data_IF_583141625372
#
_entry.id   IF_583141625372
#
_cell.length_a   1.000
_cell.length_b   1.000
_cell.length_c   1.000
_cell.angle_alpha   90.00
_cell.angle_beta   90.00
_cell.angle_gamma   90.00
#
_symmetry.space_group_name_H-M   'P 1'
#
loop_
_entity.id
_entity.type
_entity.pdbx_description
1 polymer ?
#
# COMPACT_ATOMS: atom_id res chain seq x y z
N UNK A 1 4.83 14.36 23.61
CA UNK A 1 4.90 14.90 22.23
C UNK A 1 3.85 15.01 21.70
N UNK A 2 3.51 15.65 20.49
CA UNK A 2 1.90 15.51 19.83
C UNK A 2 1.99 14.98 18.93
N UNK A 3 1.52 13.79 18.44
CA UNK A 3 0.90 13.14 17.10
C UNK A 3 -0.41 13.97 16.33
N UNK A 4 0.22 13.36 14.80
CA UNK A 4 -1.41 14.41 14.14
C UNK A 4 -1.62 12.19 13.63
N UNK A 5 -2.92 12.60 13.03
CA UNK A 5 -3.42 11.26 13.06
C UNK A 5 -4.46 11.65 11.27
N UNK A 6 -4.09 10.98 10.37
CA UNK A 6 -4.35 11.05 9.24
C UNK A 6 -5.32 9.79 8.44
N UNK A 7 -6.68 9.90 8.21
CA UNK A 7 -7.77 9.15 7.62
C UNK A 7 -8.17 10.02 6.60
N UNK A 8 -9.10 9.61 5.47
CA UNK A 8 -10.27 9.85 4.62
C UNK A 8 -10.84 10.09 5.83
N UNK A 9 -11.75 11.25 5.23
CA UNK A 9 -13.64 11.92 6.19
C UNK A 9 -14.09 10.32 6.25
N UNK A 10 -14.35 10.09 5.30
CA UNK A 10 -15.30 8.64 5.15
C UNK A 10 -14.99 7.64 4.34
N UNK A 11 -15.16 6.40 5.15
CA UNK A 11 -14.67 5.41 4.68
C UNK A 11 -15.77 4.14 4.81
N UNK A 12 -16.18 3.60 3.47
CA UNK A 12 -17.39 3.09 3.34
C UNK A 12 -16.82 1.53 2.99
N UNK A 13 -17.13 0.07 4.00
CA UNK A 13 -16.42 -1.03 4.19
C UNK A 13 -17.58 -2.07 4.51
N UNK A 14 -17.10 -3.17 3.66
CA UNK A 14 -18.29 -4.26 3.55
C UNK A 14 -18.73 -4.80 2.81
N UNK A 15 -19.22 -5.97 2.63
CA UNK A 15 -19.89 -6.48 1.34
C UNK A 15 -21.02 -5.80 0.80
N UNK A 16 -20.92 -5.68 -0.21
CA UNK A 16 -22.18 -5.30 -0.78
C UNK A 16 -22.16 -3.27 -0.52
N UNK A 17 -21.24 -2.60 -0.47
CA UNK A 17 -20.98 -1.50 0.58
C UNK A 17 -21.29 -0.85 -0.78
N UNK A 18 -20.74 -0.92 -2.05
CA UNK A 18 -20.61 -0.37 -3.49
C UNK A 18 -21.60 0.73 -3.40
N UNK A 19 -22.58 0.24 -3.37
CA UNK A 19 -23.99 0.84 -3.62
C UNK A 19 -24.39 1.79 -2.68
N UNK A 20 -23.96 1.51 -1.29
CA UNK A 20 -24.06 3.02 -0.32
C UNK A 20 -23.32 3.92 -1.32
N UNK A 21 -21.58 3.56 -1.59
CA UNK A 21 -21.19 4.32 -1.65
C UNK A 21 -21.51 5.35 -2.74
N UNK A 22 -22.40 4.52 -3.79
CA UNK A 22 -22.69 5.35 -5.05
C UNK A 22 -23.65 6.64 -4.43
N UNK A 23 -24.54 5.85 -3.59
CA UNK A 23 -25.40 7.49 -2.67
C UNK A 23 -24.84 8.57 -2.32
N UNK A 24 -24.08 7.73 -1.39
CA UNK A 24 -22.81 8.87 -0.72
C UNK A 24 -22.38 9.75 -1.93
N UNK A 25 -21.65 9.24 -3.02
CA UNK A 25 -20.99 10.25 -4.14
C UNK A 25 -22.33 11.21 -4.50
N UNK A 26 -23.51 10.64 -4.88
CA UNK A 26 -24.28 11.60 -5.02
C UNK A 26 -24.43 12.96 -4.39
N UNK A 27 -24.64 12.28 -3.10
CA UNK A 27 -24.80 13.65 -1.99
C UNK A 27 -23.96 14.60 -2.38
N UNK A 28 -22.39 14.61 -2.66
CA UNK A 28 -21.62 15.50 -2.97
C UNK A 28 -21.53 16.37 -4.22
N UNK A 29 -23.09 16.00 -5.06
CA UNK A 29 -23.07 17.15 -5.91
C UNK A 29 -22.23 17.15 -6.73
N UNK A 30 -21.63 16.02 -7.26
CA UNK A 30 -20.30 15.89 -8.64
C UNK A 30 -21.16 15.64 -9.72
N UNK A 31 -20.60 16.27 -10.74
CA UNK A 31 -21.48 15.74 -12.17
C UNK A 31 -20.88 14.67 -13.19
N UNK A 32 -19.71 14.56 -13.30
CA UNK A 32 -18.81 14.21 -14.14
C UNK A 32 -17.59 13.35 -13.24
N UNK A 33 -17.10 12.50 -13.17
CA UNK A 33 -15.83 11.59 -12.82
C UNK A 33 -15.27 11.66 -13.73
N UNK A 34 -13.87 11.58 -14.23
CA UNK A 34 -12.75 10.73 -14.29
C UNK A 34 -12.59 9.40 -13.70
N UNK A 35 -12.81 8.30 -14.19
CA UNK A 35 -12.30 7.18 -13.75
C UNK A 35 -11.44 6.81 -13.95
N UNK A 36 -10.53 6.65 -12.98
CA UNK A 36 -8.81 6.22 -13.40
C UNK A 36 -8.76 4.90 -12.77
N UNK A 37 -8.36 3.90 -13.61
CA UNK A 37 -8.15 2.57 -13.53
C UNK A 37 -6.87 2.51 -14.39
N UNK A 38 -7.03 0.78 -14.09
CA UNK A 38 -5.67 0.31 -15.34
C UNK A 38 -6.41 -0.53 -16.51
N UNK A 39 -5.86 -0.87 -17.43
CA UNK A 39 -6.05 -1.39 -18.91
C UNK A 39 -7.16 -3.56 -18.28
N UNK A 40 -6.55 -3.50 -17.45
CA UNK A 40 -6.89 -5.13 -17.15
C UNK A 40 -8.06 -5.29 -16.08
N UNK A 41 -8.77 -3.97 -15.46
CA UNK A 41 -9.80 -3.57 -14.61
C UNK A 41 -10.77 -3.50 -15.86
N UNK A 42 -10.49 -2.45 -16.82
CA UNK A 42 -11.30 -1.85 -18.02
C UNK A 42 -11.51 -3.48 -18.67
N UNK A 43 -10.47 -3.84 -19.21
CA UNK A 43 -10.97 -5.46 -20.56
C UNK A 43 -11.57 -5.95 -19.51
N UNK A 44 -11.79 -6.10 -17.97
CA UNK A 44 -12.96 -7.16 -16.90
C UNK A 44 -13.83 -6.60 -17.32
N UNK A 45 -14.15 -5.29 -17.78
CA UNK A 45 -15.71 -4.86 -17.33
C UNK A 45 -16.23 -3.74 -16.21
N UNK A 46 -14.87 -3.66 -15.33
CA UNK A 46 -15.22 -3.27 -14.04
C UNK A 46 -15.42 -2.05 -13.93
N UNK A 47 -14.76 -0.97 -14.56
CA UNK A 47 -14.39 0.25 -14.93
C UNK A 47 -16.12 0.66 -15.72
N UNK A 48 -16.33 -0.05 -16.66
CA UNK A 48 -17.53 0.09 -17.61
C UNK A 48 -19.28 0.03 -16.21
N UNK A 49 -18.95 -1.35 -15.18
CA UNK A 49 -20.10 -1.44 -13.67
C UNK A 49 -19.77 0.11 -13.45
N UNK A 50 -18.66 0.50 -12.90
CA UNK A 50 -18.93 1.41 -12.08
C UNK A 50 -19.41 2.70 -12.82
N UNK A 51 -19.17 3.10 -13.88
CA UNK A 51 -19.84 3.70 -14.64
C UNK A 51 -21.20 4.13 -15.20
N UNK A 52 -21.93 2.81 -15.02
CA UNK A 52 -23.25 2.20 -14.84
C UNK A 52 -23.78 3.26 -13.57
N UNK A 53 -23.09 2.45 -13.13
CA UNK A 53 -23.53 2.76 -11.30
C UNK A 53 -23.75 3.93 -10.80
N UNK A 54 -22.63 5.08 -11.62
CA UNK A 54 -22.56 6.66 -11.47
C UNK A 54 -23.68 7.29 -12.31
N UNK A 55 -23.60 6.62 -13.32
CA UNK A 55 -24.87 7.30 -14.32
C UNK A 55 -26.42 6.71 -13.66
N UNK A 56 -26.63 5.81 -13.07
CA UNK A 56 -27.50 5.30 -12.08
C UNK A 56 -28.00 6.50 -11.34
N UNK A 57 -26.70 7.31 -11.05
CA UNK A 57 -26.90 8.45 -9.91
C UNK A 57 -27.05 10.00 -10.63
N UNK A 58 -27.33 9.99 -11.75
CA UNK A 58 -27.40 11.08 -12.49
C UNK A 58 -26.03 11.74 -12.47
N UNK A 59 -24.89 11.10 -12.72
CA UNK A 59 -22.98 11.42 -12.83
C UNK A 59 -22.73 10.73 -13.69
N UNK A 60 -22.27 11.44 -15.06
CA UNK A 60 -21.70 11.14 -16.30
C UNK A 60 -20.24 11.17 -15.87
N UNK A 61 -19.44 9.96 -16.49
CA UNK A 61 -18.06 9.80 -16.54
C UNK A 61 -17.05 9.55 -17.53
N UNK A 62 -16.07 8.95 -17.27
CA UNK A 62 -15.18 9.43 -19.00
C UNK A 62 -13.82 7.73 -18.01
N UNK A 63 -13.67 7.39 -18.69
CA UNK A 63 -12.60 6.06 -18.37
C UNK A 63 -11.41 6.75 -18.82
N UNK A 64 -10.34 6.63 -17.61
CA UNK A 64 -8.93 6.67 -18.64
C UNK A 64 -8.11 5.30 -17.37
N UNK A 65 -7.81 4.44 -18.88
CA UNK A 65 -7.57 2.85 -18.52
C UNK A 65 -5.89 3.04 -18.23
N UNK A 66 -5.05 4.31 -18.25
CA UNK A 66 -3.98 4.16 -18.48
C UNK A 66 -3.12 4.28 -17.45
N UNK A 67 -3.66 3.66 -16.33
CA UNK A 67 -2.74 3.18 -14.95
C UNK A 67 -2.08 2.16 -15.20
N UNK A 68 -0.65 2.62 -14.77
CA UNK A 68 -0.09 1.07 -15.19
C UNK A 68 0.63 0.34 -13.78
N UNK A 69 1.18 -0.71 -14.53
CA UNK A 69 1.51 -0.90 -12.77
C UNK A 69 2.79 0.44 -12.39
N UNK A 70 3.23 0.47 -11.29
CA UNK A 70 4.18 1.54 -11.14
C UNK A 70 4.12 2.72 -11.63
N UNK A 71 2.85 3.39 -11.56
CA UNK A 71 2.32 4.80 -12.45
C UNK A 71 3.43 5.66 -12.18
N UNK A 72 3.62 6.37 -13.84
CA UNK A 72 4.53 6.95 -14.17
C UNK A 72 3.99 8.71 -14.24
N UNK A 73 5.06 9.54 -14.28
CA UNK A 73 5.01 10.85 -14.74
C UNK A 73 4.21 11.29 -16.02
N UNK A 74 4.00 10.24 -17.01
CA UNK A 74 3.79 10.24 -17.99
C UNK A 74 2.09 10.07 -17.89
N UNK A 75 1.57 8.72 -17.00
CA UNK A 75 0.37 8.76 -16.87
C UNK A 75 -0.48 9.48 -16.23
N UNK A 76 0.46 10.05 -15.12
CA UNK A 76 -0.06 11.32 -14.81
C UNK A 76 -0.63 12.56 -15.46
N UNK A 77 0.33 13.36 -16.43
CA UNK A 77 0.11 14.18 -17.63
C UNK A 77 -0.92 13.62 -18.71
N UNK A 78 -1.07 12.31 -18.96
CA UNK A 78 -2.29 11.81 -20.00
C UNK A 78 -3.57 12.02 -19.24
N UNK A 79 -3.60 11.62 -18.12
CA UNK A 79 -4.81 11.61 -17.58
C UNK A 79 -5.16 12.57 -17.05
N UNK A 80 -4.25 13.80 -16.50
CA UNK A 80 -4.68 14.77 -16.26
C UNK A 80 -5.20 15.40 -17.61
N UNK A 81 -4.77 15.38 -18.96
CA UNK A 81 -5.49 15.66 -20.29
C UNK A 81 -6.81 15.87 -20.24
N UNK A 82 -6.95 14.35 -20.23
CA UNK A 82 -8.43 13.51 -20.45
C UNK A 82 -8.95 14.67 -19.36
N UNK A 83 -8.64 14.40 -18.11
CA UNK A 83 -9.72 15.22 -16.87
C UNK A 83 -10.34 16.74 -17.52
N UNK A 84 -9.28 17.48 -17.90
CA UNK A 84 -9.32 18.73 -18.26
C UNK A 84 -10.18 18.99 -19.74
N UNK A 85 -9.68 18.24 -20.69
CA UNK A 85 -10.71 18.06 -21.81
C UNK A 85 -11.91 17.82 -21.58
N UNK A 86 -12.31 16.49 -20.91
CA UNK A 86 -13.72 16.43 -20.30
C UNK A 86 -14.42 17.04 -19.72
N UNK A 87 -13.66 17.95 -19.33
CA UNK A 87 -14.53 18.72 -17.67
C UNK A 87 -15.09 18.16 -16.75
N UNK A 88 -14.08 17.28 -15.79
CA UNK A 88 -14.79 16.27 -14.61
C UNK A 88 -14.46 17.36 -13.51
N UNK A 89 -15.13 16.55 -12.66
CA UNK A 89 -15.37 18.18 -11.78
C UNK A 89 -14.48 17.31 -10.40
N UNK A 90 -14.41 15.74 -10.20
CA UNK A 90 -13.94 14.64 -9.78
C UNK A 90 -13.44 14.03 -10.19
N UNK A 91 -12.95 12.77 -9.33
CA UNK A 91 -12.06 11.82 -9.72
C UNK A 91 -12.31 10.89 -9.01
N UNK A 92 -12.61 9.76 -9.82
CA UNK A 92 -12.97 8.26 -9.24
C UNK A 92 -11.57 7.48 -9.45
N UNK A 93 -10.73 7.03 -8.50
CA UNK A 93 -9.63 5.90 -8.76
C UNK A 93 -10.34 4.61 -8.35
N UNK A 94 -10.24 3.24 -9.32
CA UNK A 94 -10.62 2.31 -9.45
C UNK A 94 -9.23 0.85 -9.62
N UNK A 95 -9.21 -0.04 -8.55
CA UNK A 95 -7.90 -0.56 -8.24
C UNK A 95 -7.48 -0.87 -7.06
N UNK A 96 -5.90 -1.10 -7.31
CA UNK A 96 -5.30 -1.07 -6.29
C UNK A 96 -4.43 0.33 -6.17
N UNK A 97 -2.97 0.01 -5.73
CA UNK A 97 -2.20 1.19 -5.53
C UNK A 97 -2.09 1.78 -6.55
N UNK A 98 -1.20 1.47 -7.66
CA UNK A 98 -1.44 2.01 -8.74
C UNK A 98 -2.57 2.73 -9.48
N UNK A 99 -3.60 2.32 -9.84
CA UNK A 99 -4.75 3.08 -10.20
C UNK A 99 -4.76 4.74 -9.08
N UNK A 100 -5.07 4.34 -7.61
CA UNK A 100 -4.90 5.02 -6.76
C UNK A 100 -3.64 6.54 -6.90
N UNK A 101 -3.01 6.00 -6.99
CA UNK A 101 -1.65 6.97 -6.96
C UNK A 101 -1.77 7.54 -8.37
N UNK A 102 -1.93 7.46 -9.28
CA UNK A 102 -2.24 7.74 -10.75
C UNK A 102 -3.06 9.09 -10.47
N UNK A 103 -4.64 8.74 -9.88
CA UNK A 103 -5.38 9.41 -9.43
C UNK A 103 -5.05 10.44 -8.61
N UNK A 104 -4.26 10.07 -7.75
CA UNK A 104 -3.91 11.23 -6.80
C UNK A 104 -2.80 12.29 -7.24
N UNK A 105 -1.65 11.89 -8.44
CA UNK A 105 -1.38 12.93 -8.95
C UNK A 105 -2.21 13.69 -10.02
N UNK A 106 -3.08 13.23 -10.49
CA UNK A 106 -4.11 13.91 -11.47
C UNK A 106 -5.27 14.89 -11.28
N UNK A 107 -5.24 14.28 -9.64
CA UNK A 107 -6.18 15.24 -8.62
C UNK A 107 -5.29 16.32 -7.95
N UNK A 108 -4.47 16.16 -8.01
CA UNK A 108 -3.22 16.84 -7.46
C UNK A 108 -2.92 18.19 -8.05
N UNK A 109 -2.55 17.36 -9.32
CA UNK A 109 -2.12 18.55 -10.45
C UNK A 109 -2.98 19.41 -11.12
N UNK A 110 -4.52 18.87 -10.99
CA UNK A 110 -5.79 19.76 -11.54
C UNK A 110 -5.59 20.90 -10.39
N UNK A 111 -5.64 20.92 -9.39
CA UNK A 111 -6.37 21.83 -8.30
C UNK A 111 -4.89 22.82 -8.24
N UNK A 112 -3.57 22.62 -8.06
CA UNK A 112 -2.46 22.69 -7.91
C UNK A 112 -1.44 23.56 -8.96
N UNK A 113 -1.46 22.97 -10.25
CA UNK A 113 -1.18 23.25 -11.67
C UNK A 113 0.46 22.14 -11.34
N UNK A 114 1.61 22.62 -12.51
CA UNK A 114 2.83 22.52 -12.38
C UNK A 114 2.90 20.96 -12.92
N UNK A 115 3.61 20.06 -12.44
CA UNK A 115 4.21 18.60 -13.08
C UNK A 115 4.19 18.28 -11.90
N UNK A 116 3.56 16.57 -11.91
CA UNK A 116 3.55 15.87 -10.28
C UNK A 116 4.86 15.65 -9.66
N UNK A 117 6.24 15.91 -10.20
CA UNK A 117 7.55 16.35 -9.75
C UNK A 117 7.95 17.15 -9.09
N UNK A 118 7.20 18.36 -9.04
CA UNK A 118 7.33 19.54 -8.35
C UNK A 118 6.38 19.33 -6.65
N UNK A 119 5.69 17.99 -6.41
CA UNK A 119 5.53 17.97 -5.64
C UNK A 119 6.34 16.68 -4.37
N UNK A 120 7.44 16.11 -5.31
CA UNK A 120 7.90 14.98 -4.66
C UNK A 120 8.51 15.66 -2.99
N UNK A 121 8.41 14.65 -1.78
CA UNK A 121 8.53 15.42 -0.71
C UNK A 121 7.39 15.23 0.32
N UNK A 122 7.17 15.97 1.31
CA UNK A 122 6.63 16.20 2.78
C UNK A 122 5.77 17.23 2.44
N UNK A 123 4.49 17.00 2.35
CA UNK A 123 3.40 18.54 2.14
C UNK A 123 3.71 19.77 1.37
N UNK A 124 3.80 19.16 0.19
CA UNK A 124 4.67 20.52 -0.90
C UNK A 124 3.41 21.32 -1.79
N UNK A 125 2.41 20.52 -1.25
CA UNK A 125 0.95 21.08 -1.93
C UNK A 125 0.58 22.46 -1.21
N UNK A 126 0.07 23.45 -2.01
CA UNK A 126 -0.76 24.71 -1.54
C UNK A 126 -1.69 24.21 -1.02
N UNK A 127 -2.95 23.56 -1.69
CA UNK A 127 -4.21 23.53 -1.63
C UNK A 127 -4.57 21.86 -1.87
N UNK A 128 -6.02 21.48 -1.42
CA UNK A 128 -6.31 20.30 -1.58
C UNK A 128 -6.45 19.51 -2.86
N UNK A 129 -6.23 18.27 -3.12
CA UNK A 129 -6.82 17.49 -4.68
C UNK A 129 -8.01 18.24 -5.22
N UNK A 130 -8.16 17.94 -6.14
CA UNK A 130 -9.63 17.75 -7.09
C UNK A 130 -10.17 16.71 -6.08
N UNK A 131 -11.59 16.54 -5.76
CA UNK A 131 -12.12 15.90 -4.95
C UNK A 131 -12.04 14.22 -5.37
N UNK A 132 -11.58 13.21 -4.52
CA UNK A 132 -11.02 12.27 -4.88
C UNK A 132 -11.86 10.77 -4.19
N UNK A 133 -12.63 10.10 -5.28
CA UNK A 133 -13.21 8.96 -4.51
C UNK A 133 -12.63 7.91 -4.54
N UNK A 134 -12.14 7.03 -3.74
CA UNK A 134 -11.43 5.90 -3.93
C UNK A 134 -11.68 4.33 -4.08
N UNK A 135 -12.13 3.63 -4.71
CA UNK A 135 -12.69 1.87 -5.11
C UNK A 135 -11.43 1.17 -4.86
N UNK A 136 -11.34 0.34 -4.13
CA UNK A 136 -10.75 -0.02 -3.52
C UNK A 136 -10.75 -1.89 -4.47
N UNK A 137 -10.19 -2.61 -4.84
CA UNK A 137 -10.13 -3.71 -5.33
C UNK A 137 -9.29 -4.73 -5.10
N UNK A 138 -8.02 -4.15 -3.99
CA UNK A 138 -7.15 -5.40 -3.31
C UNK A 138 -6.70 -4.84 -2.14
N UNK A 139 -6.38 -5.66 -1.41
CA UNK A 139 -6.17 -6.24 0.36
C UNK A 139 -4.28 -5.46 0.35
N UNK A 140 -4.42 -5.04 0.44
CA UNK A 140 -2.48 -4.69 0.04
C UNK A 140 -2.45 -3.39 0.96
N UNK A 141 -2.10 -2.28 -0.41
CA UNK A 141 -1.12 -1.24 -0.65
C UNK A 141 -1.92 -0.32 0.48
N UNK A 142 -3.39 -0.20 0.67
CA UNK A 142 -4.50 0.87 1.49
C UNK A 142 -4.01 2.41 0.86
N UNK A 143 -4.23 2.38 -0.26
CA UNK A 143 -3.60 3.42 -0.96
C UNK A 143 -4.94 4.66 -1.17
N UNK A 144 -6.11 3.78 -0.95
CA UNK A 144 -7.41 4.43 -1.18
C UNK A 144 -7.53 5.23 -0.02
N UNK A 145 -6.56 5.04 1.26
CA UNK A 145 -6.68 5.92 2.59
C UNK A 145 -5.71 6.76 2.89
N UNK A 146 -4.69 6.25 2.30
CA UNK A 146 -3.36 7.14 2.85
C UNK A 146 -3.37 8.57 2.29
N UNK A 147 -2.46 9.18 2.76
CA UNK A 147 -1.65 10.76 2.51
C UNK A 147 -0.45 10.40 1.24
N UNK A 148 -0.47 8.86 0.82
CA UNK A 148 1.16 8.76 -0.03
C UNK A 148 0.49 8.63 -1.51
N UNK A 149 1.26 9.26 -1.81
CA UNK A 149 1.29 8.78 -3.59
C UNK A 149 2.76 8.61 -4.25
N UNK A 150 2.74 7.75 -4.96
CA UNK A 150 4.14 7.19 -5.45
C UNK A 150 4.42 6.71 -6.97
N UNK A 151 4.56 7.94 -7.40
CA UNK A 151 4.77 7.80 -9.11
C UNK A 151 6.52 7.54 -8.96
N UNK A 152 6.72 7.13 -10.32
CA UNK A 152 7.66 6.49 -11.18
C UNK A 152 8.17 7.76 -11.89
N UNK A 153 9.36 8.46 -11.62
CA UNK A 153 10.30 9.40 -12.80
C UNK A 153 10.92 8.58 -13.83
N UNK A 154 10.84 8.28 -15.15
CA UNK A 154 11.37 8.19 -15.81
C UNK A 154 12.79 8.15 -15.77
N UNK A 155 12.99 9.25 -16.22
CA UNK A 155 14.06 10.00 -16.52
C UNK A 155 15.12 9.59 -15.34
N UNK A 156 14.69 9.55 -13.84
CA UNK A 156 15.79 9.84 -13.09
C UNK A 156 15.97 8.12 -12.51
N UNK A 157 15.01 7.15 -13.33
CA UNK A 157 14.66 5.68 -12.85
C UNK A 157 14.38 5.55 -10.86
N UNK A 158 13.71 6.75 -10.69
CA UNK A 158 13.33 6.98 -9.37
C UNK A 158 11.84 7.02 -9.10
N UNK A 159 11.22 5.90 -7.91
CA UNK A 159 10.13 6.45 -7.49
C UNK A 159 9.89 7.24 -6.30
N UNK A 160 9.24 8.16 -6.83
CA UNK A 160 8.89 9.48 -6.17
C UNK A 160 8.27 9.71 -4.90
N UNK A 161 8.71 9.89 -4.04
CA UNK A 161 7.14 9.68 -2.65
C UNK A 161 6.50 11.29 -2.49
N UNK A 162 5.70 11.23 -3.13
CA UNK A 162 4.81 12.51 -2.88
C UNK A 162 4.11 11.92 -1.31
N UNK A 163 4.42 12.65 0.11
CA UNK A 163 3.44 12.30 1.10
C UNK A 163 2.80 13.54 1.67
N UNK A 164 1.41 14.33 1.43
CA UNK A 164 0.95 14.96 1.54
C UNK A 164 -0.34 14.73 1.87
N UNK A 165 -1.29 15.77 2.80
CA UNK A 165 -2.37 15.70 3.47
C UNK A 165 -3.46 15.59 2.48
N UNK A 166 -2.89 16.44 1.45
CA UNK A 166 -4.27 16.39 0.70
C UNK A 166 -4.49 16.28 -0.64
N UNK A 167 -3.37 14.94 -0.63
CA UNK A 167 -4.12 13.80 -1.89
C UNK A 167 -4.60 12.79 -0.80
N UNK A 168 -5.14 12.61 0.61
CA UNK A 168 -5.78 12.25 1.14
C UNK A 168 -7.18 12.39 0.45
N UNK A 169 -7.88 10.61 -0.24
CA UNK A 169 -8.87 10.48 -0.85
C UNK A 169 -9.98 11.30 0.38
N UNK A 170 -11.52 11.68 -0.64
CA UNK A 170 -12.15 12.30 0.21
C UNK A 170 -13.00 10.96 0.99
N UNK A 171 -13.33 10.01 0.06
CA UNK A 171 -14.33 9.13 0.49
C UNK A 171 -13.01 7.44 -0.11
N UNK A 172 -13.31 6.53 0.86
CA UNK A 172 -12.53 5.47 0.49
C UNK A 172 -13.66 4.07 0.45
N UNK A 173 -13.54 3.34 -0.76
CA UNK A 173 -14.68 2.16 -0.35
C UNK A 173 -13.81 0.89 -0.63
N UNK A 174 -14.04 -0.22 0.09
CA UNK A 174 -13.32 -1.61 0.55
C UNK A 174 -14.80 -2.16 0.31
N UNK A 175 -15.45 -2.79 -0.67
CA UNK A 175 -16.04 -3.65 -1.52
C UNK A 175 -15.23 -4.86 -1.16
N UNK A 176 -15.40 -6.41 -0.36
CA UNK A 176 -14.40 -7.23 -0.51
C UNK A 176 -15.58 -8.06 -1.97
N UNK A 177 -16.12 -7.93 -2.20
CA UNK A 177 -16.59 -8.26 -3.62
C UNK A 177 -15.65 -8.21 -4.94
N UNK A 178 -15.58 -6.57 -4.73
CA UNK A 178 -14.55 -6.10 -6.01
C UNK A 178 -13.17 -7.12 -6.00
N UNK A 179 -13.22 -7.48 -4.75
CA UNK A 179 -11.50 -8.14 -4.38
C UNK A 179 -11.46 -9.56 -5.05
N UNK A 180 -12.88 -10.39 -5.09
CA UNK A 180 -13.11 -11.81 -5.38
C UNK A 180 -12.29 -12.27 -6.45
N UNK A 181 -12.10 -11.85 -7.63
CA UNK A 181 -11.06 -12.01 -8.80
C UNK A 181 -10.37 -11.58 -8.62
N UNK A 182 -8.87 -11.29 -7.65
CA UNK A 182 -7.53 -11.24 -7.72
C UNK A 182 -7.26 -12.54 -7.67
N UNK A 183 -6.24 -12.24 -8.34
CA UNK A 183 -5.36 -13.87 -8.66
C UNK A 183 -4.65 -14.29 -7.36
N UNK A 184 -4.62 -15.46 -7.30
CA UNK A 184 -3.47 -16.00 -6.01
C UNK A 184 -2.31 -15.34 -5.86
N UNK A 185 -1.32 -15.31 -6.70
CA UNK A 185 -0.72 -14.57 -6.37
C UNK A 185 -0.07 -13.33 -6.00
N UNK A 186 -1.15 -12.40 -6.56
CA UNK A 186 -1.87 -10.77 -6.50
C UNK A 186 -2.19 -10.70 -4.55
N UNK A 187 -3.40 -11.84 -4.29
CA UNK A 187 -3.55 -11.73 -3.04
C UNK A 187 -2.89 -11.94 -2.29
N UNK A 188 -1.51 -13.22 -2.19
CA UNK A 188 -0.29 -13.61 -0.92
C UNK A 188 0.83 -12.11 -1.57
N UNK A 189 0.48 -11.75 -2.53
CA UNK A 189 1.97 -10.66 -2.39
C UNK A 189 1.13 -9.31 -1.81
N UNK A 190 0.09 -8.80 -2.33
CA UNK A 190 -0.47 -7.73 -1.28
C UNK A 190 -0.70 -8.10 0.09
N UNK A 191 -1.22 -9.38 0.70
CA UNK A 191 -2.12 -9.81 2.29
C UNK A 191 -0.11 -9.39 2.97
N UNK A 192 0.74 -10.01 2.09
CA UNK A 192 2.30 -9.64 2.75
C UNK A 192 2.84 -8.52 2.65
N UNK A 193 2.19 -7.84 1.94
CA UNK A 193 2.53 -6.24 1.81
C UNK A 193 2.09 -5.84 2.89
N UNK A 194 0.47 -5.97 3.48
CA UNK A 194 -0.11 -5.64 4.32
C UNK A 194 0.23 -5.62 5.85
N UNK A 195 0.85 -7.06 5.64
CA UNK A 195 1.44 -7.82 6.98
C UNK A 195 2.76 -6.62 7.26
N UNK A 196 3.62 -6.32 6.28
CA UNK A 196 4.54 -5.43 6.16
C UNK A 196 4.23 -4.06 6.50
N UNK A 197 3.51 -3.64 6.12
CA UNK A 197 3.09 -2.08 6.63
C UNK A 197 2.32 -2.27 8.17
N UNK A 198 2.32 -3.37 8.89
CA UNK A 198 1.50 -3.56 9.85
C UNK A 198 2.39 -3.51 11.02
N UNK A 199 3.67 -4.70 10.83
CA UNK A 199 5.02 -4.99 11.53
C UNK A 199 5.89 -3.93 11.26
N UNK A 200 6.03 -2.97 10.20
CA UNK A 200 6.70 -1.87 10.26
C UNK A 200 6.68 -0.54 10.94
N UNK A 201 4.96 -0.43 11.38
CA UNK A 201 4.46 0.23 11.24
C UNK A 201 4.00 0.50 13.30
N UNK A 202 4.49 -0.69 13.36
CA UNK A 202 4.54 -1.40 14.87
C UNK A 202 5.87 -1.16 15.71
N UNK A 203 6.95 -1.73 15.07
CA UNK A 203 8.10 -1.58 15.36
C UNK A 203 9.00 -0.17 15.35
N UNK A 204 8.22 1.11 14.23
CA UNK A 204 8.52 2.29 14.06
C UNK A 204 9.06 3.06 15.15
N UNK A 205 9.83 4.17 15.09
CA UNK A 205 10.20 5.06 16.02
C UNK A 205 9.01 5.96 16.21
N UNK A 206 8.26 6.01 15.34
CA UNK A 206 7.13 6.88 15.42
C UNK A 206 5.92 6.53 16.02
N UNK A 207 5.98 5.20 16.31
CA UNK A 207 5.06 4.54 16.61
C UNK A 207 4.09 4.84 18.00
N UNK A 208 2.85 4.87 18.35
CA UNK A 208 1.85 5.34 18.87
C UNK A 208 0.78 4.37 19.28
N UNK A 209 0.01 4.50 20.57
CA UNK A 209 -1.21 4.00 21.34
C UNK A 209 -1.95 3.42 19.92
N UNK A 210 -2.49 4.33 19.36
CA UNK A 210 -3.77 4.50 18.41
C UNK A 210 -3.11 3.94 16.77
N UNK A 211 -1.94 4.02 16.52
CA UNK A 211 -0.90 2.85 15.08
C UNK A 211 -1.12 1.88 15.85
N UNK A 212 -0.30 1.26 17.16
CA UNK A 212 0.00 0.01 17.82
C UNK A 212 -1.43 -0.86 17.89
N UNK A 213 -2.57 -0.09 18.43
CA UNK A 213 -3.89 -0.67 18.34
C UNK A 213 -4.20 -1.25 16.51
N UNK A 214 -4.21 -0.05 15.80
CA UNK A 214 -4.23 -0.48 14.35
C UNK A 214 -3.69 -1.84 13.91
N UNK A 215 -2.39 -1.77 14.13
CA UNK A 215 -1.07 -3.01 13.62
C UNK A 215 -1.12 -3.99 13.91
N UNK A 216 -1.58 -4.07 15.38
CA UNK A 216 -1.46 -5.50 16.24
C UNK A 216 -3.04 -6.08 15.50
N UNK A 217 -4.21 -5.44 15.25
CA UNK A 217 -5.17 -6.20 15.01
C UNK A 217 -5.08 -6.69 13.10
N UNK A 218 -4.33 -5.75 12.84
CA UNK A 218 -3.92 -5.84 11.27
C UNK A 218 -3.19 -6.90 10.91
N UNK A 219 -2.36 -7.83 11.88
CA UNK A 219 -1.90 -9.08 12.01
C UNK A 219 -2.44 -10.00 12.26
N UNK A 220 -3.31 -9.52 13.23
CA UNK A 220 -4.01 -10.96 13.80
C UNK A 220 -4.72 -11.34 12.66
N UNK A 221 -5.66 -10.52 11.96
CA UNK A 221 -6.75 -10.81 11.05
C UNK A 221 -5.86 -11.64 9.72
N UNK A 222 -4.47 -10.71 9.38
CA UNK A 222 -3.60 -11.25 7.83
C UNK A 222 -3.41 -12.65 8.74
N UNK A 223 -2.95 -12.75 9.68
CA UNK A 223 -2.62 -14.03 10.16
C UNK A 223 -3.59 -15.26 9.97
N UNK A 224 -4.65 -14.81 10.37
CA UNK A 224 -5.98 -15.67 10.28
C UNK A 224 -6.52 -16.04 9.26
N UNK A 225 -6.51 -14.86 8.05
CA UNK A 225 -7.07 -15.05 6.84
C UNK A 225 -6.48 -15.32 5.68
N UNK A 226 -5.31 -14.67 5.60
CA UNK A 226 -4.29 -14.78 4.40
C UNK A 226 -4.31 -16.26 4.06
N UNK A 227 -3.99 -17.48 4.56
CA UNK A 227 -4.09 -18.74 3.42
C UNK A 227 -5.49 -19.14 3.20
N UNK A 228 -6.66 -18.50 3.75
CA UNK A 228 -7.71 -18.80 3.61
C UNK A 228 -8.37 -18.09 1.58
N UNK A 229 -8.13 -16.65 2.28
CA UNK A 229 -7.68 -16.02 0.68
C UNK A 229 -7.21 -16.54 -0.21
N UNK A 230 -6.21 -17.16 -0.18
CA UNK A 230 -5.26 -17.35 -0.84
C UNK A 230 -5.83 -18.62 -1.51
N UNK A 231 -6.19 -19.46 -0.61
CA UNK A 231 -6.19 -21.01 -1.35
C UNK A 231 -7.76 -20.74 -1.84
N UNK A 232 -8.93 -19.93 -1.28
CA UNK A 232 -9.82 -19.92 -2.16
C UNK A 232 -10.45 -18.05 -2.38
N UNK A 233 -9.80 -17.93 -2.98
CA UNK A 233 -10.51 -16.39 -4.01
C UNK A 233 -12.15 -16.04 -3.50
N UNK A 234 -12.76 -16.89 -3.10
CA UNK A 234 -14.17 -17.01 -3.76
C UNK A 234 -15.08 -16.60 -2.38
N UNK A 235 -14.13 -17.22 -1.04
CA UNK A 235 -13.96 -16.82 0.31
C UNK A 235 -14.47 -15.51 0.84
N UNK A 236 -15.66 -14.98 0.60
CA UNK A 236 -15.94 -13.36 0.95
C UNK A 236 -15.59 -13.13 2.63
N UNK A 237 -15.44 -14.05 3.48
CA UNK A 237 -15.80 -13.94 4.45
C UNK A 237 -14.27 -13.57 4.78
N UNK A 238 -12.92 -14.48 4.04
CA UNK A 238 -11.46 -14.62 4.05
C UNK A 238 -11.24 -12.81 3.60
N UNK A 239 -11.93 -12.12 2.26
CA UNK A 239 -11.57 -11.35 2.05
C UNK A 239 -12.16 -9.69 2.55
N UNK A 240 -13.22 -10.01 3.02
CA UNK A 240 -13.61 -8.56 3.77
C UNK A 240 -12.55 -9.20 5.32
N UNK A 241 -12.14 -9.70 5.69
CA UNK A 241 -11.37 -9.73 6.69
C UNK A 241 -10.28 -9.22 6.64
N UNK A 242 -9.26 -9.06 4.71
CA UNK A 242 -8.03 -9.02 4.55
C UNK A 242 -8.92 -7.64 4.15
N UNK A 243 -9.64 -7.02 3.79
CA UNK A 243 -10.02 -5.59 3.38
C UNK A 243 -9.45 -4.63 4.73
N UNK A 244 -10.56 -5.48 5.83
CA UNK A 244 -9.91 -4.72 6.83
C UNK A 244 -8.85 -4.38 7.54
N UNK A 245 -7.92 -6.00 7.49
CA UNK A 245 -6.75 -6.26 7.76
C UNK A 245 -5.59 -4.94 6.99
N UNK A 246 -5.85 -5.06 6.21
CA UNK A 246 -4.92 -3.52 4.65
C UNK A 246 -5.71 -2.55 5.33
N UNK A 247 -6.28 -2.07 5.55
CA UNK A 247 -6.85 -0.83 6.02
C UNK A 247 -6.82 -0.50 7.42
N UNK A 248 -6.69 -1.26 8.51
CA UNK A 248 -5.79 -1.25 9.42
C UNK A 248 -4.39 -0.95 9.71
N UNK A 249 -3.35 -1.74 8.88
CA UNK A 249 -2.24 -1.28 8.41
C UNK A 249 -1.93 -0.43 7.90
N UNK A 250 -3.02 0.45 6.81
CA UNK A 250 -2.94 1.82 6.18
C UNK A 250 -3.11 2.68 7.33
N UNK A 251 -4.17 2.42 8.28
CA UNK A 251 -4.13 3.76 9.49
C UNK A 251 -2.82 3.82 9.94
N UNK A 252 -2.06 2.32 10.37
CA UNK A 252 -0.94 2.42 11.37
C UNK A 252 0.42 3.26 10.39
N UNK A 253 0.72 2.30 9.42
CA UNK A 253 1.90 3.18 8.51
C UNK A 253 1.49 4.42 8.18
N UNK A 254 0.26 5.08 7.40
CA UNK A 254 0.19 6.08 7.35
C UNK A 254 0.21 7.39 8.43
N UNK A 255 0.37 6.81 9.30
CA UNK A 255 0.49 7.73 10.74
C UNK A 255 2.13 7.59 11.83
N UNK A 256 2.39 6.23 11.77
CA UNK A 256 3.95 6.01 11.87
C UNK A 256 4.82 5.72 11.22
N UNK A 257 4.81 5.88 9.59
CA UNK A 257 5.92 5.66 8.60
C UNK A 257 5.70 4.40 8.67
N UNK A 258 7.13 3.78 8.16
CA UNK A 258 7.61 2.36 7.64
C UNK A 258 9.24 2.26 8.29
N UNK A 259 9.90 1.71 7.51
CA UNK A 259 11.13 1.16 8.02
C UNK A 259 11.64 0.51 6.44
N UNK A 260 13.12 -0.03 6.79
CA UNK A 260 14.12 -0.69 5.98
C UNK A 260 13.46 -1.47 5.03
N UNK A 261 12.44 -2.47 5.22
CA UNK A 261 11.98 -3.08 4.39
C UNK A 261 11.49 -2.52 3.40
N UNK A 262 10.74 -1.71 3.48
CA UNK A 262 10.09 -0.63 2.71
C UNK A 262 11.66 0.05 1.71
N UNK A 263 11.92 0.43 2.30
CA UNK A 263 13.34 1.16 1.42
C UNK A 263 13.82 0.30 0.81
N UNK A 264 14.10 -0.60 1.17
CA UNK A 264 15.15 -1.37 0.58
C UNK A 264 13.95 -1.90 -1.04
N UNK A 265 12.90 -2.38 -0.60
CA UNK A 265 12.03 -3.16 -1.67
C UNK A 265 11.94 -2.30 -2.58
N UNK A 266 12.02 -1.01 -2.48
CA UNK A 266 11.47 0.52 -2.93
C UNK A 266 13.02 0.15 -4.34
N UNK A 267 14.44 -0.52 -3.73
CA UNK A 267 15.25 -0.28 -4.44
C UNK A 267 15.20 -1.47 -5.90
N UNK A 268 14.68 -2.46 -5.23
CA UNK A 268 14.36 -3.88 -5.81
C UNK A 268 13.01 -3.30 -6.87
N UNK A 269 12.01 -3.12 -7.19
CA UNK A 269 10.74 -2.29 -7.75
C UNK A 269 11.38 -1.13 -8.89
N UNK A 270 12.41 -0.55 -8.56
CA UNK A 270 12.78 0.32 -9.13
C UNK A 270 13.85 0.25 -10.05
N UNK A 271 14.83 -1.09 -9.85
CA UNK A 271 15.76 -1.15 -10.54
C UNK A 271 15.58 -2.41 -11.25
N UNK A 272 14.79 -3.38 -10.68
CA UNK A 272 14.54 -4.62 -11.76
C UNK A 272 13.05 -4.89 -12.48
N UNK A 273 12.25 -3.31 -11.72
CA UNK A 273 10.44 -3.53 -12.19
C UNK A 273 9.76 -4.88 -11.16
N UNK A 274 10.67 -5.18 -10.22
CA UNK A 274 9.79 -6.38 -9.73
C UNK A 274 8.53 -6.22 -8.62
N UNK A 275 7.39 -7.03 -8.35
CA UNK A 275 6.55 -6.77 -7.75
C UNK A 275 6.71 -6.56 -5.97
N UNK A 276 6.17 -5.16 -5.82
CA UNK A 276 6.70 -4.48 -4.53
C UNK A 276 6.29 -5.71 -3.50
N UNK A 277 5.22 -5.93 -2.97
CA UNK A 277 4.59 -6.65 -2.04
C UNK A 277 5.09 -8.53 -1.95
N UNK A 278 5.75 -8.79 -3.55
CA UNK A 278 6.76 -10.31 -3.34
C UNK A 278 7.86 -9.35 -2.86
N UNK A 279 8.96 -8.05 -3.12
CA UNK A 279 9.99 -7.99 -2.69
C UNK A 279 10.09 -7.70 -1.14
N UNK A 280 8.82 -6.87 -0.68
CA UNK A 280 8.66 -6.29 0.51
C UNK A 280 8.32 -8.06 1.47
N UNK A 281 7.54 -9.35 1.12
CA UNK A 281 7.43 -10.35 1.69
C UNK A 281 9.16 -11.10 1.76
N UNK A 282 9.48 -10.92 0.89
CA UNK A 282 11.20 -11.73 0.70
C UNK A 282 12.19 -10.84 2.17
N UNK A 283 11.70 -9.45 2.07
CA UNK A 283 12.86 -9.05 3.30
C UNK A 283 12.40 -8.73 4.37
N UNK A 284 11.34 -9.10 4.70
CA UNK A 284 10.83 -8.70 5.85
C UNK A 284 11.54 -9.95 7.01
N UNK A 285 11.49 -10.53 6.66
CA UNK A 285 11.96 -11.84 8.27
C UNK A 285 13.33 -11.20 8.39
N UNK A 286 14.36 -10.77 7.15
CA UNK A 286 15.48 -10.77 7.63
C UNK A 286 15.71 -9.22 7.89
N UNK A 287 15.44 -8.02 7.36
CA UNK A 287 15.35 -6.98 8.31
C UNK A 287 14.44 -7.02 9.69
N UNK A 288 13.42 -7.87 9.97
CA UNK A 288 12.84 -8.17 11.34
C UNK A 288 14.00 -8.66 12.21
N UNK A 289 15.22 -9.48 11.74
CA UNK A 289 16.25 -10.22 12.38
C UNK A 289 16.86 -9.37 12.99
N UNK A 290 17.36 -8.20 11.60
CA UNK A 290 18.21 -7.14 11.74
C UNK A 290 17.85 -6.70 12.92
N UNK A 291 16.45 -5.97 12.92
CA UNK A 291 15.65 -5.11 14.30
C UNK A 291 15.68 -5.79 15.61
N UNK A 292 15.43 -7.24 15.95
CA UNK A 292 15.14 -7.86 17.12
C UNK A 292 16.24 -7.28 17.83
N UNK A 293 17.20 -6.81 18.05
CA UNK A 293 18.39 -6.68 18.60
C UNK A 293 18.41 -5.29 19.74
N UNK A 294 17.18 -4.19 19.48
CA UNK A 294 16.72 -3.04 19.87
C UNK A 294 15.17 -3.30 20.04
N UNK A 295 14.36 -4.21 19.29
CA UNK A 295 12.90 -3.61 19.75
C UNK A 295 12.18 -5.08 19.85
N UNK A 296 13.33 -6.27 20.45
CA UNK A 296 12.70 -8.01 21.00
C UNK A 296 11.18 -8.04 21.47
N UNK A 297 11.31 -7.27 22.45
CA UNK A 297 9.80 -7.17 23.37
C UNK A 297 8.57 -6.81 22.29
N UNK A 298 8.88 -5.54 21.40
CA UNK A 298 7.55 -5.72 20.57
C UNK A 298 7.74 -6.55 19.59
N UNK A 299 8.74 -7.48 18.87
CA UNK A 299 8.59 -8.69 17.81
C UNK A 299 7.42 -9.60 19.14
N UNK A 300 7.93 -9.91 20.11
CA UNK A 300 7.54 -10.86 20.73
C UNK A 300 5.79 -10.56 20.66
N UNK A 301 5.79 -9.19 20.99
CA UNK A 301 3.96 -8.76 20.25
C UNK A 301 3.63 -9.16 19.58
N UNK A 302 4.54 -9.26 18.19
CA UNK A 302 4.10 -9.47 17.13
C UNK A 302 3.76 -10.93 16.72
N UNK A 303 4.80 -11.44 17.01
CA UNK A 303 4.12 -13.66 17.57
C UNK A 303 2.83 -13.68 17.95
N UNK A 304 2.45 -13.14 19.33
CA UNK A 304 1.30 -13.26 19.96
C UNK A 304 0.24 -12.61 19.11
N UNK A 305 0.00 -11.72 18.34
CA UNK A 305 -0.56 -10.90 17.39
C UNK A 305 -0.49 -11.66 16.05
N UNK A 306 0.00 -12.15 15.81
CA UNK A 306 0.31 -13.43 14.93
C UNK A 306 -1.02 -15.33 15.17
N UNK A 307 -0.40 -15.33 16.57
CA UNK A 307 -1.46 -16.37 16.87
C UNK A 307 0.08 -17.35 17.70
N UNK A 308 1.03 -17.19 17.79
CA UNK A 308 2.07 -17.73 18.46
C UNK A 308 1.66 -17.65 19.96
N UNK A 309 2.23 -19.46 20.60
CA UNK A 309 1.87 -19.24 21.82
C UNK A 309 3.58 -19.00 22.34
N UNK A 310 3.12 -17.95 22.87
CA UNK A 310 4.47 -17.12 23.75
C UNK A 310 4.37 -17.23 24.87
N UNK A 311 3.72 -18.19 25.92
CA UNK A 311 4.03 -18.18 27.33
C UNK A 311 5.34 -18.60 27.65
N UNK A 312 6.02 -17.95 28.30
CA UNK A 312 6.94 -18.27 29.13
C UNK A 312 8.25 -18.07 28.28
N UNK A 313 8.27 -17.23 26.87
CA UNK A 313 9.28 -17.17 26.27
C UNK A 313 9.77 -15.68 26.92
N UNK A 314 11.31 -15.51 26.52
CA UNK A 314 11.87 -14.33 26.61
C UNK A 314 11.43 -13.34 25.77
N UNK A 315 12.26 -12.02 25.80
CA UNK A 315 11.74 -11.42 24.64
C UNK A 315 12.75 -11.84 23.14
N UNK A 316 13.51 -12.14 23.66
CA UNK A 316 14.34 -12.56 22.81
C UNK A 316 13.70 -13.79 21.36
N UNK A 317 13.37 -14.76 22.80
CA UNK A 317 12.48 -16.02 22.34
C UNK A 317 11.55 -15.55 21.30
N UNK A 318 10.38 -14.82 21.77
CA UNK A 318 9.33 -14.21 21.21
C UNK A 318 9.71 -13.77 19.69
N UNK A 319 10.71 -12.63 19.48
CA UNK A 319 11.20 -11.95 18.15
C UNK A 319 11.35 -12.83 17.16
N UNK A 320 11.85 -14.19 17.71
CA UNK A 320 12.42 -15.30 16.71
C UNK A 320 11.33 -16.15 16.30
N UNK A 321 10.01 -16.39 17.43
CA UNK A 321 8.96 -16.41 17.15
C UNK A 321 8.40 -15.83 16.09
N UNK A 322 7.83 -14.64 16.52
CA UNK A 322 7.70 -13.77 14.87
C UNK A 322 8.68 -14.14 13.83
N UNK A 323 9.27 -13.90 13.58
CA UNK A 323 10.25 -14.23 12.33
C UNK A 323 10.00 -15.34 11.94
N UNK A 324 9.57 -16.38 12.46
CA UNK A 324 9.65 -17.62 12.41
C UNK A 324 7.88 -17.54 12.05
N UNK A 325 7.31 -17.12 12.53
CA UNK A 325 5.79 -16.68 11.79
C UNK A 325 5.74 -16.20 10.17
N UNK A 326 6.27 -15.12 10.23
CA UNK A 326 6.27 -14.15 9.30
C UNK A 326 6.99 -15.55 7.83
N UNK A 327 7.86 -16.35 8.23
CA UNK A 327 8.50 -17.22 7.37
C UNK A 327 7.53 -17.77 7.07
N UNK A 328 6.70 -18.93 7.06
CA UNK A 328 5.75 -19.56 7.76
C UNK A 328 4.83 -19.24 6.97
N UNK A 329 4.20 -17.76 7.40
CA UNK A 329 2.63 -17.56 6.24
C UNK A 329 3.61 -17.48 5.09
N UNK A 330 4.73 -16.43 4.87
CA UNK A 330 5.12 -16.38 3.26
C UNK A 330 5.22 -17.61 2.37
N UNK A 331 5.91 -18.55 3.81
CA UNK A 331 6.27 -20.26 2.69
C UNK A 331 4.45 -20.42 2.15
N UNK A 332 3.80 -20.18 3.06
CA UNK A 332 2.30 -21.39 3.00
C UNK A 332 1.34 -20.45 2.19
N UNK A 333 2.07 -19.19 1.58
CA UNK A 333 0.86 -18.27 0.30
C UNK A 333 1.59 -18.14 -0.64
N UNK A 334 3.53 -19.23 -0.46
CA UNK A 334 3.81 -19.51 -1.92
C UNK A 334 4.83 -18.61 -2.40
N UNK A 335 4.92 -17.38 -1.80
CA UNK A 335 6.09 -16.30 -1.74
C UNK A 335 7.48 -16.73 -2.11
N UNK A 336 7.92 -16.11 -3.22
CA UNK A 336 9.49 -16.91 -3.16
C UNK A 336 10.35 -17.04 -2.29
N UNK A 337 11.07 -17.65 -2.12
CA UNK A 337 12.28 -18.07 -1.01
C UNK A 337 13.53 -17.01 -0.82
N UNK A 338 13.75 -16.35 -1.65
CA UNK A 338 14.88 -15.26 -1.51
C UNK A 338 14.79 -14.43 -3.39
N UNK A 339 15.51 -13.49 -2.79
CA UNK A 339 15.90 -12.98 -4.12
C UNK A 339 16.59 -12.99 -4.95
N UNK A 340 16.99 -14.26 -5.11
CA UNK A 340 18.11 -15.17 -6.33
C UNK A 340 16.68 -15.41 -7.12
N UNK A 341 16.03 -16.02 -6.71
CA UNK A 341 14.40 -16.38 -7.41
C UNK A 341 13.70 -15.42 -8.49
N UNK A 342 13.65 -14.13 -8.00
CA UNK A 342 13.44 -12.73 -8.23
C UNK A 342 14.31 -12.47 -9.11
N UNK A 343 15.39 -13.23 -9.72
CA UNK A 343 16.37 -12.68 -11.09
C UNK A 343 17.13 -11.27 -10.20
N UNK A 344 17.28 -11.03 -9.12
CA UNK A 344 18.40 -10.11 -8.36
C UNK A 344 19.91 -10.43 -8.12
N UNK A 345 21.02 -9.88 -8.81
CA UNK A 345 22.40 -10.03 -8.86
C UNK A 345 22.73 -9.84 -7.49
N UNK A 346 23.72 -10.54 -7.26
CA UNK A 346 24.92 -9.75 -5.84
C UNK A 346 25.60 -8.72 -6.09
N UNK A 347 25.92 -8.98 -7.13
CA UNK A 347 26.65 -7.58 -7.90
C UNK A 347 26.17 -6.30 -7.49
N UNK A 348 24.75 -6.62 -7.75
CA UNK A 348 24.00 -5.16 -7.63
C UNK A 348 23.96 -4.59 -6.02
N UNK A 349 23.94 -5.29 -5.09
CA UNK A 349 23.57 -5.37 -3.87
C UNK A 349 23.95 -3.83 -3.45
N UNK A 350 25.47 -3.65 -3.75
CA UNK A 350 26.27 -2.27 -2.90
C UNK A 350 25.09 -1.11 -3.64
N UNK A 351 24.95 -0.89 -4.61
CA UNK A 351 23.99 0.68 -5.22
C UNK A 351 22.53 0.09 -4.27
N UNK A 352 22.02 -0.70 -4.37
CA UNK A 352 20.90 -1.02 -3.87
C UNK A 352 21.13 -0.67 -2.25
N UNK A 353 21.79 -1.03 -1.29
CA UNK A 353 22.17 -0.85 -0.20
C UNK A 353 22.44 0.99 -0.08
N UNK A 354 22.97 1.74 -0.65
CA UNK A 354 23.59 2.80 -0.77
C UNK A 354 22.13 3.58 -1.47
N UNK A 355 20.98 3.30 -2.13
CA UNK A 355 19.93 3.63 -2.11
C UNK A 355 18.80 3.55 -1.04
N UNK A 356 18.97 2.62 -0.50
CA UNK A 356 18.24 2.15 0.58
C UNK A 356 18.01 3.00 1.53
N UNK A 357 19.38 3.63 1.82
CA UNK A 357 19.95 4.65 2.60
C UNK A 357 19.52 5.95 2.64
N UNK A 358 19.16 5.96 1.82
CA UNK A 358 18.47 7.48 1.22
C UNK A 358 17.41 7.79 0.99
N UNK A 359 16.24 6.08 1.19
CA UNK A 359 14.72 6.58 1.15
C UNK A 359 13.84 6.79 2.58
N UNK A 360 13.29 7.61 2.32
CA UNK A 360 12.64 7.99 3.30
C UNK A 360 11.61 7.28 4.40
N UNK A 361 12.06 6.11 3.97
CA UNK A 361 10.86 4.82 5.05
C UNK A 361 12.16 4.73 6.19
N UNK A 362 12.89 4.49 5.54
CA UNK A 362 14.57 4.16 6.57
C UNK A 362 14.82 5.15 7.75
N UNK A 363 13.80 6.33 7.47
CA UNK A 363 14.13 7.42 8.87
C UNK A 363 13.56 7.02 10.22
N UNK A 364 12.73 6.19 9.76
CA UNK A 364 11.66 5.48 11.32
C UNK A 364 11.89 4.06 11.98
N UNK A 365 13.19 3.76 11.22
CA UNK A 365 12.68 2.17 11.53
C UNK A 365 13.86 2.25 12.94
N UNK A 366 13.35 1.25 13.82
CA UNK A 366 13.88 1.19 15.19
C UNK A 366 15.05 1.05 15.20
N UNK A 367 16.12 0.77 14.67
CA UNK A 367 17.44 0.42 14.50
C UNK A 367 18.12 0.97 13.07
N UNK A 368 19.15 2.09 13.79
CA UNK A 368 19.75 2.62 12.26
C UNK A 368 21.00 1.25 11.91
N UNK A 369 20.94 1.74 10.63
CA UNK A 369 22.29 0.91 9.61
C UNK A 369 22.82 1.82 9.01
N UNK A 370 24.60 0.75 8.93
CA UNK A 370 25.36 1.66 7.94
C UNK A 370 25.05 0.53 6.35
N UNK A 371 25.90 1.03 5.52
CA UNK A 371 25.65 0.29 4.24
C UNK A 371 26.38 -1.10 3.97
N UNK A 372 27.29 -1.24 4.88
CA UNK A 372 27.52 -2.64 5.20
C UNK A 372 26.35 -3.57 5.94
N UNK A 373 25.73 -3.23 7.11
CA UNK A 373 24.81 -4.17 7.39
C UNK A 373 23.43 -3.86 6.33
N UNK A 374 23.18 -2.99 5.74
CA UNK A 374 21.91 -3.18 4.44
C UNK A 374 22.71 -3.99 3.47
N UNK A 375 23.79 -4.33 2.61
CA UNK A 375 24.08 -4.95 2.16
C UNK A 375 24.07 -6.62 2.69
N UNK A 376 24.62 -6.49 4.37
CA UNK A 376 24.10 -8.04 4.84
C UNK A 376 22.98 -8.27 4.61
N UNK A 377 21.41 -7.55 5.07
CA UNK A 377 20.23 -7.80 5.23
C UNK A 377 19.90 -8.53 3.61
N UNK A 378 20.33 -7.57 2.87
CA UNK A 378 20.61 -7.98 1.21
C UNK A 378 20.73 -9.63 1.27
N UNK A 379 22.20 -9.41 1.04
CA UNK A 379 23.10 -11.18 1.15
C UNK A 379 22.08 -12.51 1.73
N UNK A 380 21.65 -12.05 3.39
CA UNK A 380 20.81 -12.81 3.64
C UNK A 380 19.23 -13.25 2.76
N UNK A 381 18.98 -12.36 2.34
CA UNK A 381 17.28 -12.62 1.37
C UNK A 381 18.07 -13.04 0.40
N UNK A 382 19.27 -13.41 -0.15
CA UNK A 382 19.61 -14.26 -1.60
C UNK A 382 19.33 -16.29 -1.27
#
# INVERSE_FOLDING_TARGET
MSSTFFIPAVNIMGSGCLDEAMVAIRNYGFRKALIVTDAGLAKAGVAAMIAEKLAMQDIDSVIFDGARPNPTTANVESGLGLLKESRCDFVVSLGGGSPHDCAKGIALCATNGGQIGDYEGVDRSSKPQLPLIAINTTAGTASEMTRFCIITDESRHVKMAIVDRNVTPLLSVNDPELMVAMPKGLTAATGMDALTHAIEAYVSTAANPITDACALKAMSLISSNLRLAVRDGSDLAARENMAYAQFLAGMAFNNASLGFVHAMAHQLGGYYDLPHGVCNAVLLPHVQSFNALVCADRLRDVAHAMGADIRGFSAEEGAQAAINAIRNLAKDVEIPGGLRELGAKLSDIPVLAANALKDACGLTNPRSADQRQIEEIFRNAF
#
